data_IF_700387527384
#
_entry.id   IF_700387527384
#
_cell.length_a   1.000
_cell.length_b   1.000
_cell.length_c   1.000
_cell.angle_alpha   90.00
_cell.angle_beta   90.00
_cell.angle_gamma   90.00
#
_symmetry.space_group_name_H-M   'P 1'
#
loop_
_entity.id
_entity.type
_entity.pdbx_description
1 polymer ?
#
# COMPACT_ATOMS: atom_id res chain seq x y z
N UNK A 1 5.21 14.72 -6.52
CA UNK A 1 3.88 13.31 -6.37
C UNK A 1 3.04 13.74 -6.63
N UNK A 2 2.09 12.95 -7.20
CA UNK A 2 1.00 12.91 -7.93
C UNK A 2 0.19 12.42 -6.93
N UNK A 3 -1.58 13.14 -6.37
CA UNK A 3 -1.90 13.17 -5.77
C UNK A 3 -2.94 11.87 -5.90
N UNK A 4 -3.87 12.30 -6.91
CA UNK A 4 -5.12 11.80 -7.53
C UNK A 4 -5.63 12.37 -8.62
N UNK A 5 -6.67 11.78 -9.64
CA UNK A 5 -7.59 12.00 -10.61
C UNK A 5 -8.24 11.08 -10.46
N UNK A 6 -9.57 11.73 -10.21
CA UNK A 6 -10.86 10.52 -10.42
C UNK A 6 -12.23 11.57 -11.27
N UNK A 7 -12.79 10.88 -12.06
CA UNK A 7 -13.89 11.15 -13.03
C UNK A 7 -14.91 9.98 -12.34
N UNK A 8 -16.15 10.78 -11.94
CA UNK A 8 -17.25 9.85 -12.24
C UNK A 8 -18.53 10.25 -13.23
N UNK A 9 -19.35 9.45 -13.87
CA UNK A 9 -20.11 9.69 -14.93
C UNK A 9 -21.13 9.14 -14.34
N UNK A 10 -22.93 9.83 -14.46
CA UNK A 10 -24.11 9.23 -14.52
C UNK A 10 -24.06 8.58 -16.48
N UNK A 11 -24.10 7.12 -16.33
CA UNK A 11 -24.36 6.78 -16.88
C UNK A 11 -25.84 6.55 -17.34
N UNK A 12 -27.00 6.45 -16.39
CA UNK A 12 -28.41 6.08 -16.58
C UNK A 12 -28.97 6.66 -15.10
N UNK A 13 -30.12 6.69 -15.47
CA UNK A 13 -30.90 6.97 -13.84
C UNK A 13 -30.62 6.40 -12.70
N UNK A 14 -30.52 4.56 -13.21
CA UNK A 14 -29.72 3.77 -12.51
C UNK A 14 -28.53 3.29 -12.21
N UNK A 15 -27.71 3.89 -13.28
CA UNK A 15 -26.35 3.09 -13.23
C UNK A 15 -25.25 4.66 -13.38
N UNK A 16 -24.37 4.22 -12.33
CA UNK A 16 -22.92 5.09 -12.99
C UNK A 16 -21.76 4.49 -13.29
N UNK A 17 -20.76 5.28 -13.55
CA UNK A 17 -19.33 4.44 -13.90
C UNK A 17 -18.02 5.71 -13.10
N UNK A 18 -17.35 5.11 -12.66
CA UNK A 18 -16.46 5.98 -12.29
C UNK A 18 -14.82 5.37 -12.21
N UNK A 19 -14.01 6.50 -12.60
CA UNK A 19 -12.31 5.72 -12.92
C UNK A 19 -11.19 6.79 -12.54
N UNK A 20 -10.57 6.46 -11.63
CA UNK A 20 -9.58 6.98 -11.03
C UNK A 20 -8.01 6.69 -11.51
N UNK A 21 -6.81 7.43 -10.94
CA UNK A 21 -5.68 6.91 -10.92
C UNK A 21 -5.37 7.82 -9.76
N UNK A 22 -5.22 6.75 -8.79
CA UNK A 22 -4.33 7.11 -7.02
C UNK A 22 -3.19 6.62 -6.79
N UNK A 23 -2.94 7.13 -5.61
CA UNK A 23 -1.72 6.38 -5.13
C UNK A 23 -2.45 5.14 -3.69
N UNK A 24 -1.81 3.90 -4.08
CA UNK A 24 -2.39 2.72 -2.97
C UNK A 24 -1.72 2.78 -1.88
N UNK A 25 -0.71 3.29 -2.02
CA UNK A 25 0.63 2.92 -0.89
C UNK A 25 1.70 3.96 -1.13
N UNK A 26 2.52 4.77 -0.11
CA UNK A 26 3.62 5.36 -0.29
C UNK A 26 4.15 5.36 0.59
N UNK A 27 5.84 5.14 0.51
CA UNK A 27 6.94 3.91 1.50
C UNK A 27 7.92 5.75 1.78
N UNK A 28 8.70 6.36 2.75
CA UNK A 28 9.23 7.75 2.73
C UNK A 28 9.87 7.33 3.74
N UNK A 29 10.96 7.10 4.67
CA UNK A 29 11.18 6.79 5.78
C UNK A 29 13.22 6.79 5.39
N UNK A 30 13.86 7.71 6.08
CA UNK A 30 15.25 7.66 6.40
C UNK A 30 15.58 7.75 8.01
N UNK A 31 16.53 6.41 8.42
CA UNK A 31 16.61 6.89 9.63
C UNK A 31 17.86 6.07 9.90
N UNK A 32 18.74 6.97 11.04
CA UNK A 32 19.50 6.23 11.61
C UNK A 32 20.08 6.04 12.88
N UNK A 33 21.01 5.30 13.36
CA UNK A 33 21.42 4.88 14.83
C UNK A 33 22.45 4.68 14.91
N UNK A 34 23.11 5.51 15.69
CA UNK A 34 25.00 5.47 16.33
C UNK A 34 24.90 3.82 17.71
N UNK A 35 25.38 2.99 17.19
CA UNK A 35 25.61 2.20 18.26
C UNK A 35 26.82 2.00 18.82
N UNK A 36 27.79 3.08 20.01
CA UNK A 36 28.83 2.78 20.60
C UNK A 36 29.09 1.52 21.12
N UNK A 37 29.90 1.20 21.03
CA UNK A 37 30.80 -0.21 21.82
C UNK A 37 31.91 0.56 22.72
N UNK A 38 31.55 0.40 23.55
CA UNK A 38 32.18 0.97 25.04
C UNK A 38 33.14 0.33 25.62
N UNK A 39 33.41 -0.94 25.10
CA UNK A 39 34.75 -1.77 24.92
C UNK A 39 35.63 -2.07 24.17
N UNK A 40 35.37 -1.82 22.85
CA UNK A 40 35.47 -1.83 21.82
C UNK A 40 35.57 -0.31 20.52
N UNK A 41 35.88 0.47 20.94
CA UNK A 41 35.00 1.69 20.29
C UNK A 41 35.15 1.84 18.50
N UNK A 42 36.01 0.75 18.37
CA UNK A 42 36.92 0.43 16.96
C UNK A 42 35.75 -0.64 16.15
N UNK A 43 34.76 -0.91 17.43
CA UNK A 43 33.61 -1.45 16.76
C UNK A 43 31.91 -0.96 16.94
N UNK A 44 32.57 0.24 17.25
CA UNK A 44 30.85 1.23 17.10
C UNK A 44 30.71 1.27 15.46
N UNK A 45 29.12 1.01 15.48
CA UNK A 45 28.66 0.88 13.99
C UNK A 45 27.38 2.19 13.92
N UNK A 46 27.67 2.32 12.45
CA UNK A 46 26.15 3.24 12.19
C UNK A 46 25.45 2.40 11.65
N UNK A 47 24.38 2.42 11.81
CA UNK A 47 23.03 1.27 11.59
C UNK A 47 22.34 2.58 10.82
N UNK A 48 22.04 2.35 8.98
CA UNK A 48 20.96 3.28 8.77
C UNK A 48 20.17 2.64 8.14
N UNK A 49 18.75 2.84 8.16
CA UNK A 49 17.19 2.24 7.61
C UNK A 49 16.92 3.30 6.84
N UNK A 50 16.79 3.12 5.42
CA UNK A 50 15.63 3.83 4.41
C UNK A 50 14.36 3.17 3.70
N UNK A 51 13.54 3.71 3.52
CA UNK A 51 12.90 3.21 2.20
C UNK A 51 11.98 4.39 1.46
N UNK A 52 11.86 3.84 0.27
CA UNK A 52 10.95 4.65 -0.56
C UNK A 52 10.34 3.78 -1.57
N UNK A 53 9.32 4.62 -2.50
CA UNK A 53 8.67 3.95 -3.22
C UNK A 53 7.22 4.07 -2.78
N UNK A 54 6.39 3.33 -3.85
CA UNK A 54 5.00 3.44 -3.19
C UNK A 54 4.19 2.64 -4.66
N UNK A 55 2.93 2.20 -4.11
CA UNK A 55 2.17 1.42 -5.27
C UNK A 55 0.64 2.75 -5.96
N UNK A 56 1.04 2.33 -6.95
CA UNK A 56 -0.20 3.03 -7.71
C UNK A 56 -1.22 2.05 -8.17
N UNK A 57 -2.54 2.94 -7.71
CA UNK A 57 -4.34 2.55 -8.24
C UNK A 57 -4.73 2.98 -9.82
N UNK A 58 -4.74 1.84 -10.60
CA UNK A 58 -5.94 2.96 -11.76
C UNK A 58 -7.19 1.87 -11.37
N UNK A 59 -8.32 2.49 -11.17
CA UNK A 59 -9.49 2.10 -11.29
C UNK A 59 -10.23 2.08 -12.28
N UNK A 60 -11.13 1.03 -12.01
CA UNK A 60 -12.85 1.32 -12.76
C UNK A 60 -13.63 0.66 -11.96
N UNK A 61 -14.99 1.55 -11.75
CA UNK A 61 -16.18 1.16 -10.64
C UNK A 61 -17.31 1.10 -11.59
N UNK A 62 -18.58 0.33 -11.16
CA UNK A 62 -19.44 0.94 -11.62
C UNK A 62 -20.61 0.67 -10.60
N UNK A 63 -21.52 0.88 -10.32
CA UNK A 63 -22.76 1.40 -9.47
C UNK A 63 -24.10 1.28 -10.38
N UNK A 64 -24.84 0.42 -9.71
CA UNK A 64 -26.19 0.00 -10.29
C UNK A 64 -27.09 0.49 -8.89
N UNK A 65 -28.11 1.19 -9.16
CA UNK A 65 -29.39 1.43 -8.81
C UNK A 65 -30.32 -0.05 -8.96
N UNK A 66 -30.60 -1.07 -8.43
CA UNK A 66 -31.49 -2.05 -8.45
C UNK A 66 -32.80 -1.91 -8.22
N UNK A 67 -32.54 -1.19 -7.00
CA UNK A 67 -34.44 -1.47 -6.49
C UNK A 67 -34.39 0.46 -6.27
N UNK A 68 -35.36 1.17 -5.61
CA UNK A 68 -35.25 2.41 -5.14
C UNK A 68 -34.21 2.14 -3.87
N UNK A 69 -34.11 1.66 -3.14
CA UNK A 69 -33.25 1.67 -1.93
C UNK A 69 -32.27 0.97 -1.63
N UNK A 70 -32.30 -0.07 -2.61
CA UNK A 70 -30.75 -0.97 -2.93
C UNK A 70 -30.13 -0.53 -4.27
N UNK A 71 -28.55 -0.35 -3.48
CA UNK A 71 -27.90 -0.06 -4.67
C UNK A 71 -26.61 -0.94 -4.28
N UNK A 72 -25.85 -1.67 -5.69
CA UNK A 72 -24.80 -2.16 -5.54
C UNK A 72 -23.72 -1.97 -6.62
N UNK A 73 -22.46 -1.91 -6.26
CA UNK A 73 -21.63 -1.52 -7.17
C UNK A 73 -20.04 -2.50 -6.79
N UNK A 74 -19.48 -2.67 -8.12
CA UNK A 74 -18.17 -3.30 -8.00
C UNK A 74 -17.08 -2.55 -8.50
N UNK A 75 -15.50 -2.46 -7.89
CA UNK A 75 -14.95 -1.67 -8.97
C UNK A 75 -13.48 -2.93 -8.95
N UNK A 76 -12.97 -2.44 -10.42
CA UNK A 76 -11.78 -3.32 -10.79
C UNK A 76 -10.36 -2.19 -10.72
N UNK A 77 -9.56 -2.85 -9.93
CA UNK A 77 -8.61 -1.98 -9.80
C UNK A 77 -7.07 -2.57 -10.31
N UNK A 78 -6.25 -1.84 -11.28
CA UNK A 78 -4.53 -2.54 -10.93
C UNK A 78 -3.93 -1.83 -10.35
N UNK A 79 -3.03 -2.27 -9.69
CA UNK A 79 -2.11 -1.86 -8.76
C UNK A 79 -0.70 -2.44 -9.59
N UNK A 80 0.00 -0.91 -9.35
CA UNK A 80 1.56 -1.37 -10.07
C UNK A 80 2.47 -0.60 -9.11
N UNK A 81 3.69 -0.70 -9.12
CA UNK A 81 4.92 -0.07 -8.76
C UNK A 81 6.10 -0.76 -8.18
N UNK A 82 6.75 -0.15 -7.20
CA UNK A 82 8.23 -0.45 -6.30
C UNK A 82 8.53 0.34 -5.07
N UNK A 83 8.75 -1.02 -4.06
CA UNK A 83 9.03 -0.43 -2.96
C UNK A 83 10.47 -1.25 -2.86
N UNK A 84 11.36 -0.03 -2.30
CA UNK A 84 12.84 -0.34 -1.99
C UNK A 84 13.09 -0.13 -0.50
N UNK A 85 13.35 -0.82 0.11
CA UNK A 85 14.25 -0.84 1.53
C UNK A 85 15.54 -1.57 1.82
N UNK A 86 16.16 -0.82 2.12
CA UNK A 86 17.75 -0.16 2.74
C UNK A 86 18.19 -0.12 4.22
N UNK A 87 18.97 -1.32 4.01
CA UNK A 87 19.48 -1.34 5.53
C UNK A 87 21.05 -1.51 5.17
N UNK A 88 22.00 -0.38 5.77
CA UNK A 88 23.23 -0.71 5.82
C UNK A 88 24.02 -0.38 6.61
N UNK A 89 24.87 -0.52 7.56
CA UNK A 89 25.79 -0.90 8.38
C UNK A 89 27.27 -0.96 7.98
N UNK A 90 27.54 0.54 8.83
CA UNK A 90 29.06 0.88 8.40
C UNK A 90 29.40 1.05 9.77
N UNK A 91 31.14 0.56 9.74
CA UNK A 91 31.61 0.71 10.90
C UNK A 91 32.96 2.02 10.27
N UNK A 92 33.77 2.37 11.70
CA UNK A 92 34.69 3.21 11.29
C UNK A 92 35.70 3.11 10.60
N UNK A 93 36.29 3.85 10.17
CA UNK A 93 37.49 3.95 9.11
C UNK A 93 38.59 2.78 9.44
N UNK A 94 38.74 2.68 10.91
CA UNK A 94 40.46 2.04 11.53
C UNK A 94 39.74 0.32 11.39
N UNK A 95 38.26 -0.03 11.62
CA UNK A 95 37.74 -1.27 11.88
C UNK A 95 38.38 -2.00 10.22
N UNK A 96 38.88 -3.16 10.68
CA UNK A 96 38.91 -4.14 9.61
C UNK A 96 37.65 -5.16 9.23
N UNK A 97 36.50 -4.48 9.76
CA UNK A 97 35.06 -5.02 9.32
C UNK A 97 34.81 -4.02 8.04
N UNK A 98 33.92 -5.37 7.25
CA UNK A 98 33.69 -4.58 6.07
C UNK A 98 31.94 -4.12 6.46
N UNK A 99 31.80 -2.67 5.66
CA UNK A 99 30.19 -2.61 5.54
C UNK A 99 29.20 -3.46 4.70
N UNK A 100 28.14 -3.60 5.38
CA UNK A 100 26.81 -4.91 5.20
C UNK A 100 25.77 -3.92 4.63
N UNK A 101 24.92 -3.50 3.21
CA UNK A 101 24.08 -3.05 2.86
C UNK A 101 23.03 -4.27 2.27
N UNK A 102 22.07 -4.44 3.10
CA UNK A 102 20.85 -5.13 2.70
C UNK A 102 20.26 -4.43 1.88
N UNK A 103 19.85 -4.69 0.43
CA UNK A 103 18.41 -3.84 -0.51
C UNK A 103 17.54 -4.82 -0.39
N UNK A 104 16.22 -4.94 -0.03
CA UNK A 104 15.00 -5.56 -0.43
C UNK A 104 14.32 -4.67 -1.13
N UNK A 105 14.10 -5.17 -2.47
CA UNK A 105 13.21 -4.62 -3.52
C UNK A 105 12.17 -5.24 -4.10
N UNK A 106 10.96 -4.97 -4.22
CA UNK A 106 9.22 -5.61 -4.14
C UNK A 106 8.94 -4.48 -4.86
N UNK A 107 8.58 -5.15 -6.03
CA UNK A 107 7.94 -5.19 -7.90
C UNK A 107 6.61 -5.38 -7.19
N UNK A 108 5.92 -4.92 -7.63
CA UNK A 108 4.14 -5.18 -7.58
C UNK A 108 3.61 -5.17 -9.03
N UNK A 109 3.27 -6.20 -9.95
CA UNK A 109 1.86 -6.24 -10.56
C UNK A 109 0.98 -6.74 -10.10
N UNK A 110 -0.87 -6.10 -10.18
CA UNK A 110 -1.43 -7.48 -9.65
C UNK A 110 -2.88 -6.56 -9.70
N UNK A 111 -4.03 -7.19 -9.77
CA UNK A 111 -5.22 -6.83 -9.39
C UNK A 111 -5.98 -6.89 -8.17
N UNK A 112 -6.97 -5.85 -7.76
CA UNK A 112 -7.52 -5.70 -6.80
C UNK A 112 -9.47 -5.72 -7.34
N UNK A 113 -10.53 -6.51 -6.73
CA UNK A 113 -11.27 -6.51 -6.66
C UNK A 113 -12.43 -5.64 -5.78
N UNK A 114 -12.96 -4.96 -5.54
CA UNK A 114 -13.88 -4.62 -4.76
C UNK A 114 -15.64 -4.57 -4.84
N UNK A 115 -15.89 -5.45 -4.27
CA UNK A 115 -17.44 -5.46 -4.10
C UNK A 115 -18.33 -4.85 -2.75
N UNK A 116 -19.46 -3.65 -3.48
CA UNK A 116 -20.27 -3.02 -2.03
C UNK A 116 -21.51 -3.15 -2.77
N UNK A 117 -22.33 -2.88 -1.55
CA UNK A 117 -23.85 -2.68 -1.37
C UNK A 117 -24.36 -1.65 -0.44
N UNK A 118 -25.42 -0.88 -0.83
CA UNK A 118 -26.29 0.13 0.02
C UNK A 118 -27.42 -0.02 0.58
N UNK A 119 -28.13 -0.06 1.05
CA UNK A 119 -29.30 -0.01 1.42
C UNK A 119 -29.79 1.10 2.26
N UNK A 120 -30.73 1.70 1.72
CA UNK A 120 -31.26 3.01 2.54
C UNK A 120 -32.72 3.40 2.58
N UNK A 121 -32.78 3.02 3.61
CA UNK A 121 -34.52 2.86 4.27
C UNK A 121 -35.05 4.29 4.69
N UNK A 122 -36.20 5.23 4.52
CA UNK A 122 -36.92 6.01 5.02
C UNK A 122 -37.77 5.86 5.90
N UNK A 123 -37.49 6.39 7.46
CA UNK A 123 -38.27 5.97 8.44
C UNK A 123 -38.94 7.58 8.49
N UNK A 124 -40.21 7.62 8.17
CA UNK A 124 -41.19 8.78 8.06
C UNK A 124 -40.74 10.17 7.20
N UNK A 125 -40.64 10.91 7.76
CA UNK A 125 -40.24 12.48 7.27
C UNK A 125 -39.29 12.55 7.33
N UNK A 126 -38.15 12.37 8.39
CA UNK A 126 -37.32 13.34 8.78
C UNK A 126 -36.52 12.00 9.46
N UNK A 127 -36.68 10.55 9.42
CA UNK A 127 -35.04 9.80 9.64
C UNK A 127 -34.99 8.99 8.50
N UNK A 128 -33.68 9.18 7.82
CA UNK A 128 -33.25 8.14 6.58
C UNK A 128 -32.28 7.43 7.53
N UNK A 129 -31.72 6.26 7.42
CA UNK A 129 -30.93 5.30 7.46
C UNK A 129 -30.57 4.40 6.37
N UNK A 130 -28.80 4.46 6.46
CA UNK A 130 -28.46 4.09 5.25
C UNK A 130 -27.41 3.01 6.12
N UNK A 131 -27.04 1.69 5.49
CA UNK A 131 -26.37 0.57 5.65
C UNK A 131 -26.04 0.41 4.49
N UNK A 132 -24.46 0.15 5.07
CA UNK A 132 -23.25 -0.09 3.67
C UNK A 132 -22.62 -1.24 4.09
N UNK A 133 -22.20 -2.24 2.93
CA UNK A 133 -21.45 -3.40 3.41
C UNK A 133 -20.15 -3.30 1.35
N UNK A 134 -18.90 -3.51 2.71
CA UNK A 134 -18.31 -3.86 1.15
C UNK A 134 -17.19 -5.16 1.75
N UNK A 135 -16.45 -6.02 0.73
CA UNK A 135 -16.10 -7.14 0.50
C UNK A 135 -15.10 -7.08 -0.41
N UNK A 136 -13.83 -7.40 -0.28
CA UNK A 136 -12.54 -7.06 -1.44
C UNK A 136 -11.91 -8.80 -1.11
N UNK A 137 -12.08 -9.40 -1.95
CA UNK A 137 -11.68 -10.76 -2.29
C UNK A 137 -9.56 -10.73 -2.16
N UNK A 138 -9.53 -11.67 -1.53
CA UNK A 138 -8.13 -11.58 -1.25
C UNK A 138 -7.30 -12.42 -2.36
N UNK A 139 -6.28 -12.31 -3.03
CA UNK A 139 -5.31 -13.35 -3.58
C UNK A 139 -4.03 -13.06 -3.61
N UNK A 140 -3.06 -13.84 -4.11
CA UNK A 140 -2.03 -13.70 -3.86
C UNK A 140 -1.34 -12.87 -5.00
N UNK A 141 -0.33 -12.23 -4.66
CA UNK A 141 0.14 -11.00 -5.84
C UNK A 141 1.63 -11.44 -6.50
N UNK A 142 0.76 -11.10 -7.53
CA UNK A 142 2.48 -11.58 -8.64
C UNK A 142 3.48 -10.06 -8.53
N UNK A 143 4.16 -10.89 -8.01
CA UNK A 143 5.31 -9.96 -7.94
C UNK A 143 6.49 -10.32 -7.98
N UNK A 144 7.80 -9.76 -8.45
CA UNK A 144 8.98 -9.76 -8.27
C UNK A 144 9.88 -9.19 -7.49
N UNK A 145 9.52 -9.62 -6.25
CA UNK A 145 10.61 -9.77 -5.06
C UNK A 145 11.93 -10.39 -4.48
N UNK A 146 12.83 -9.48 -4.31
CA UNK A 146 14.07 -9.83 -4.22
C UNK A 146 15.04 -9.45 -3.21
N UNK A 147 15.47 -9.80 -2.59
CA UNK A 147 16.92 -9.11 -1.53
C UNK A 147 18.53 -8.83 -2.12
N UNK A 148 19.26 -8.18 -1.94
CA UNK A 148 20.65 -8.06 -2.84
C UNK A 148 20.98 -7.85 -0.78
N UNK A 149 22.02 -8.40 -1.08
CA UNK A 149 22.99 -8.64 0.17
C UNK A 149 24.37 -7.87 -0.59
N UNK A 150 24.50 -6.87 0.01
CA UNK A 150 26.39 -6.58 -0.41
C UNK A 150 26.86 -6.42 0.80
N UNK A 151 28.49 -6.73 0.53
CA UNK A 151 29.17 -6.41 1.53
C UNK A 151 30.67 -6.24 0.85
N UNK A 152 30.76 -4.95 1.34
CA UNK A 152 32.18 -4.61 0.74
C UNK A 152 32.99 -3.83 1.12
N UNK A 153 34.33 -3.42 0.60
CA UNK A 153 35.33 -2.68 1.07
C UNK A 153 35.43 -1.12 0.54
N UNK A 154 35.89 -0.17 1.38
CA UNK A 154 35.83 1.31 0.94
C UNK A 154 37.07 0.93 -0.19
N UNK A 155 37.93 0.57 -0.24
CA UNK A 155 39.01 0.33 -1.27
C UNK A 155 39.26 -0.44 -2.22
N UNK A 156 38.51 -1.72 -2.21
CA UNK A 156 38.43 -2.37 -2.97
C UNK A 156 36.94 -2.82 -3.78
N UNK A 157 35.96 -1.79 -3.37
CA UNK A 157 34.77 -2.19 -4.23
C UNK A 157 33.95 -3.43 -3.31
N UNK A 158 32.87 -3.58 -3.88
CA UNK A 158 31.71 -4.99 -3.60
C UNK A 158 32.50 -6.25 -3.45
N UNK A 159 32.67 -6.58 -2.42
CA UNK A 159 33.00 -8.04 -2.09
C UNK A 159 32.55 -9.17 -2.83
N UNK A 160 31.00 -9.27 -2.34
CA UNK A 160 30.16 -10.14 -2.37
C UNK A 160 28.63 -9.58 -2.79
N UNK A 161 28.22 -10.24 -3.92
CA UNK A 161 26.75 -9.80 -3.76
C UNK A 161 25.67 -11.48 -3.90
N UNK A 162 25.29 -11.22 -2.99
CA UNK A 162 24.03 -12.23 -3.07
C UNK A 162 22.75 -11.82 -3.32
N UNK A 163 21.43 -12.80 -4.35
CA UNK A 163 21.13 -12.32 -4.54
C UNK A 163 19.72 -13.21 -4.00
N UNK A 164 18.57 -13.21 -3.70
CA UNK A 164 17.93 -14.49 -3.05
C UNK A 164 16.21 -13.85 -3.15
N UNK A 165 15.42 -14.98 -3.23
CA UNK A 165 13.81 -14.34 -3.70
C UNK A 165 13.14 -14.39 -2.71
N UNK A 166 12.13 -13.38 -2.04
CA UNK A 166 11.57 -13.24 -0.98
C UNK A 166 10.10 -13.98 -1.52
N UNK A 167 9.64 -14.66 0.04
CA UNK A 167 8.74 -15.35 -0.46
C UNK A 167 6.90 -14.39 -0.80
N UNK A 168 6.45 -14.98 -1.71
CA UNK A 168 5.22 -14.03 -1.97
C UNK A 168 4.21 -13.79 -1.11
N UNK A 169 4.14 -12.37 -1.24
CA UNK A 169 3.13 -11.26 -0.97
C UNK A 169 1.77 -11.46 -1.13
N UNK A 170 0.47 -11.30 -0.35
CA UNK A 170 -0.77 -11.36 -0.94
C UNK A 170 -1.67 -9.82 -0.50
N UNK A 171 -2.91 -9.54 -1.23
CA UNK A 171 -3.81 -8.59 -0.28
C UNK A 171 -4.61 -9.61 0.30
N UNK A 172 -4.65 -9.66 1.77
CA UNK A 172 -5.88 -10.17 2.83
C UNK A 172 -7.62 -9.96 2.14
N UNK A 173 -8.34 -11.07 1.99
CA UNK A 173 -9.62 -10.55 2.07
C UNK A 173 -10.12 -9.74 3.42
N UNK A 174 -10.78 -8.89 3.08
CA UNK A 174 -10.78 -7.35 3.86
C UNK A 174 -12.87 -7.67 3.46
N UNK A 175 -13.70 -7.18 4.80
CA UNK A 175 -15.16 -6.89 5.01
C UNK A 175 -15.02 -5.47 5.49
N UNK A 176 -15.55 -4.64 5.15
CA UNK A 176 -16.60 -3.44 5.62
C UNK A 176 -17.48 -3.48 5.77
N UNK A 177 -18.29 -2.61 7.38
CA UNK A 177 -19.67 -2.54 7.21
C UNK A 177 -20.17 -1.01 7.89
N UNK A 178 -20.67 -0.16 7.60
CA UNK A 178 -21.24 0.98 7.94
C UNK A 178 -22.74 1.59 8.27
N UNK A 179 -23.23 2.41 9.24
CA UNK A 179 -24.40 2.77 8.63
C UNK A 179 -24.07 4.27 9.01
N UNK A 180 -25.11 4.85 8.43
CA UNK A 180 -25.32 6.42 9.12
C UNK A 180 -26.77 6.35 8.94
N UNK A 181 -27.05 7.59 10.20
CA UNK A 181 -28.76 7.84 9.92
C UNK A 181 -28.14 9.74 9.99
N UNK A 182 -29.54 9.88 9.44
CA UNK A 182 -29.54 11.18 9.09
C UNK A 182 -31.04 11.79 9.95
N UNK A 183 -30.96 12.55 10.38
CA UNK A 183 -32.34 13.32 11.19
C UNK A 183 -32.52 15.04 11.20
N UNK A 184 -33.22 15.01 10.30
CA UNK A 184 -34.26 16.34 9.34
C UNK A 184 -32.81 16.87 8.59
N UNK A 185 -31.94 16.27 7.66
CA UNK A 185 -30.97 16.85 7.21
C UNK A 185 -29.90 17.82 8.20
N UNK A 186 -29.92 17.64 9.12
CA UNK A 186 -29.02 18.22 9.99
C UNK A 186 -27.83 17.07 11.27
N UNK A 187 -27.97 16.19 10.66
CA UNK A 187 -27.08 15.02 11.42
C UNK A 187 -26.33 14.27 10.26
N UNK A 188 -25.02 14.66 9.36
CA UNK A 188 -23.97 13.86 8.61
C UNK A 188 -22.96 13.21 9.41
#
# INVERSE_FOLDING_TARGET
SFDYITMQFRASKWAAISLGLLPYSNVGYSMGEYREDTEFPDKSTTVSYSGEGGLHQLYLGAGFKIIKNLSVGANFSYLWGDITRTAAETFPSSSSVFPITIQSNVAVKSYKLDFGAQYTHQFGKKHVATLGVVFSPGHDLSNDAYEVTQTGNSNTGVTSVTRDTIVTCGIPTTFGAGVTYVYDDRLT
#
